data_IF_502977856183
#
_entry.id   IF_502977856183
#
_cell.length_a   1.000
_cell.length_b   1.000
_cell.length_c   1.000
_cell.angle_alpha   90.00
_cell.angle_beta   90.00
_cell.angle_gamma   90.00
#
_symmetry.space_group_name_H-M   'P 1'
#
loop_
_entity.id
_entity.type
_entity.pdbx_description
1 polymer ?
#
# COMPACT_ATOMS: atom_id res chain seq x y z
N UNK A 1 -16.59 -0.28 23.54
CA UNK A 1 -17.18 0.62 23.13
C UNK A 1 -16.77 0.37 21.40
N UNK A 2 -17.96 0.73 20.65
CA UNK A 2 -17.94 0.02 19.19
C UNK A 2 -16.64 0.76 18.56
N UNK A 3 -15.34 -0.43 17.45
CA UNK A 3 -14.60 0.01 17.08
C UNK A 3 -14.42 1.54 16.48
N UNK A 4 -15.26 1.77 16.38
CA UNK A 4 -15.82 2.52 14.49
C UNK A 4 -15.68 4.06 15.58
N UNK A 5 -16.29 4.33 16.74
CA UNK A 5 -15.86 5.11 17.72
C UNK A 5 -14.75 5.65 18.25
N UNK A 6 -13.47 4.44 18.11
CA UNK A 6 -12.03 4.92 18.69
C UNK A 6 -11.32 5.76 18.02
N UNK A 7 -11.03 6.58 18.51
CA UNK A 7 -10.31 8.07 17.68
C UNK A 7 -8.53 8.17 18.59
N UNK A 8 -8.08 7.92 17.82
CA UNK A 8 -6.85 8.24 18.61
C UNK A 8 -6.25 9.71 18.78
N UNK A 9 -6.51 10.14 20.07
CA UNK A 9 -6.21 11.03 20.31
C UNK A 9 -5.41 11.84 20.38
N UNK A 10 -4.40 12.96 19.23
CA UNK A 10 -3.39 13.44 19.44
C UNK A 10 -3.39 14.77 19.66
N UNK A 11 -2.55 15.23 20.55
CA UNK A 11 -1.96 16.86 20.95
C UNK A 11 -2.03 17.79 19.86
N UNK A 12 -2.74 19.05 19.78
CA UNK A 12 -1.90 19.77 18.25
C UNK A 12 -0.41 19.64 17.77
N UNK A 13 0.64 19.68 19.14
CA UNK A 13 1.75 19.07 18.38
C UNK A 13 2.08 18.35 17.83
N UNK A 14 1.28 16.84 18.36
CA UNK A 14 1.24 15.86 17.87
C UNK A 14 0.76 16.04 16.35
N UNK A 15 -0.13 16.37 16.03
CA UNK A 15 -0.59 16.40 14.69
C UNK A 15 0.49 17.02 13.51
N UNK A 16 0.78 18.72 14.02
CA UNK A 16 1.88 19.05 13.17
C UNK A 16 2.95 18.28 13.28
N UNK A 17 3.72 17.40 14.39
CA UNK A 17 4.77 16.19 14.25
C UNK A 17 4.00 15.23 12.76
N UNK A 18 2.90 14.65 13.43
CA UNK A 18 2.54 13.47 12.39
C UNK A 18 2.48 14.09 10.77
N UNK A 19 1.76 15.50 10.55
CA UNK A 19 1.64 15.84 9.47
C UNK A 19 3.11 16.20 8.37
N UNK A 20 4.35 16.06 9.29
CA UNK A 20 5.80 16.47 8.76
C UNK A 20 6.16 14.65 8.42
N UNK A 21 6.06 14.08 9.42
CA UNK A 21 6.31 12.68 8.85
C UNK A 21 5.76 11.90 7.65
N UNK A 22 4.11 12.14 7.85
CA UNK A 22 3.39 11.92 6.27
C UNK A 22 4.42 12.71 5.30
N UNK A 23 4.72 13.77 5.68
CA UNK A 23 5.44 14.24 3.92
C UNK A 23 6.64 13.88 3.93
N UNK A 24 7.42 13.96 4.74
CA UNK A 24 8.48 13.06 4.64
C UNK A 24 8.38 11.09 3.99
N UNK A 25 7.29 10.55 4.58
CA UNK A 25 7.05 8.91 4.06
C UNK A 25 7.04 9.79 2.48
N UNK A 26 6.39 10.46 2.08
CA UNK A 26 5.80 10.73 0.56
C UNK A 26 6.55 11.15 -0.07
N UNK A 27 7.99 11.99 0.63
CA UNK A 27 9.03 12.83 -0.18
C UNK A 27 9.92 11.24 0.09
N UNK A 28 9.88 10.56 0.72
CA UNK A 28 10.96 9.14 0.69
C UNK A 28 10.60 8.52 -0.72
N UNK A 29 9.15 8.50 -0.60
CA UNK A 29 8.69 7.46 -2.29
C UNK A 29 9.26 8.93 -3.90
N UNK A 30 8.23 9.72 -3.66
CA UNK A 30 8.53 10.58 -4.32
C UNK A 30 10.29 10.08 -5.07
N UNK A 31 12.01 10.37 -4.07
CA UNK A 31 12.72 10.20 -4.09
C UNK A 31 12.93 8.82 -5.15
N UNK A 32 12.02 7.37 -5.23
CA UNK A 32 12.49 6.88 -5.36
C UNK A 32 11.91 6.45 -7.14
N UNK A 33 11.59 7.66 -7.53
CA UNK A 33 11.02 7.43 -9.18
C UNK A 33 11.91 7.93 -9.88
N UNK A 34 12.59 7.10 -10.41
CA UNK A 34 13.35 7.58 -11.39
C UNK A 34 13.19 7.60 -13.14
N UNK A 35 13.75 8.72 -14.01
CA UNK A 35 13.58 8.64 -15.30
C UNK A 35 13.55 7.09 -15.78
N UNK A 36 14.87 6.55 -15.81
CA UNK A 36 15.33 5.37 -16.10
C UNK A 36 13.95 4.03 -15.64
N UNK A 37 13.00 4.19 -14.91
CA UNK A 37 11.84 3.30 -14.72
C UNK A 37 11.17 3.33 -15.68
N UNK A 38 10.36 4.70 -16.17
CA UNK A 38 10.22 5.22 -17.50
C UNK A 38 10.06 4.14 -18.98
N UNK A 39 11.42 3.33 -18.93
CA UNK A 39 11.74 2.74 -20.82
C UNK A 39 11.23 1.57 -20.84
N UNK A 40 11.27 1.05 -19.61
CA UNK A 40 10.43 -0.36 -19.85
C UNK A 40 8.86 -0.18 -20.11
N UNK A 41 8.64 1.02 -19.49
CA UNK A 41 7.00 1.34 -19.81
C UNK A 41 6.73 0.97 -21.64
N UNK A 42 7.64 1.50 -22.47
CA UNK A 42 7.47 1.03 -23.79
C UNK A 42 7.30 -0.16 -24.09
N UNK A 43 8.59 -0.98 -23.24
CA UNK A 43 8.79 -2.42 -23.72
C UNK A 43 7.55 -3.60 -23.26
N UNK A 44 6.80 -3.20 -22.25
CA UNK A 44 5.84 -3.93 -21.96
C UNK A 44 4.59 -3.33 -21.17
N UNK A 45 4.13 -2.56 -22.52
CA UNK A 45 2.68 -1.64 -22.24
C UNK A 45 1.84 -2.53 -21.17
N UNK A 46 1.38 -3.65 -21.95
CA UNK A 46 0.74 -4.62 -21.29
C UNK A 46 0.57 -4.70 -20.42
N UNK A 47 1.85 -5.45 -19.61
CA UNK A 47 1.49 -5.56 -18.45
C UNK A 47 1.61 -4.62 -17.11
N UNK A 48 2.04 -3.26 -17.45
CA UNK A 48 1.81 -2.04 -17.04
C UNK A 48 0.42 -1.50 -16.88
N UNK A 49 -0.13 -1.37 -18.18
CA UNK A 49 -1.66 -1.34 -17.70
C UNK A 49 -2.52 -2.19 -17.37
N UNK A 50 -2.25 -3.28 -17.22
CA UNK A 50 -2.98 -4.80 -16.46
C UNK A 50 -2.46 -4.71 -14.64
N UNK A 51 -1.13 -4.52 -14.39
CA UNK A 51 -1.20 -3.94 -13.55
C UNK A 51 -1.82 -2.38 -12.77
N UNK A 52 -1.73 -1.38 -13.37
CA UNK A 52 -2.64 -0.20 -13.26
C UNK A 52 -3.78 -0.80 -12.50
N UNK A 53 -4.45 -1.27 -13.68
CA UNK A 53 -5.93 -1.88 -13.62
C UNK A 53 -6.34 -2.64 -12.27
N UNK A 54 -5.34 -3.57 -12.17
CA UNK A 54 -5.77 -4.49 -10.98
C UNK A 54 -4.95 -3.98 -9.67
N UNK A 55 -4.39 -3.14 -9.02
CA UNK A 55 -4.25 -1.73 -8.42
C UNK A 55 -4.62 -1.23 -7.99
N UNK A 56 -5.64 -0.30 -8.92
CA UNK A 56 -7.13 0.51 -8.93
C UNK A 56 -7.96 0.53 -8.98
N UNK A 57 -8.90 -0.68 -9.87
CA UNK A 57 -10.23 -0.96 -10.13
C UNK A 57 -10.26 -2.54 -9.80
N UNK A 58 -9.39 -3.45 -9.70
CA UNK A 58 -9.69 -5.28 -9.45
C UNK A 58 -9.62 -5.12 -7.38
N UNK A 59 -8.24 -4.64 -7.06
CA UNK A 59 -7.96 -4.88 -5.99
C UNK A 59 -8.96 -4.27 -4.70
N UNK A 60 -9.56 -2.95 -5.30
CA UNK A 60 -10.74 -2.34 -3.98
C UNK A 60 -11.52 -3.06 -4.68
N UNK A 61 -12.08 -3.34 -5.61
CA UNK A 61 -13.75 -3.80 -6.21
C UNK A 61 -13.26 -5.33 -5.30
N UNK A 62 -12.74 -5.80 -5.13
CA UNK A 62 -11.86 -7.05 -4.65
C UNK A 62 -12.09 -6.81 -2.80
N UNK A 63 -11.60 -5.68 -2.83
CA UNK A 63 -11.75 -5.49 -1.19
C UNK A 63 -12.87 -5.18 -0.53
N UNK A 64 -13.72 -4.14 -1.31
CA UNK A 64 -15.45 -4.20 -1.11
C UNK A 64 -16.08 -5.51 -0.98
N UNK A 65 -15.82 -6.81 -2.00
CA UNK A 65 -16.42 -7.85 -1.67
C UNK A 65 -15.99 -8.37 -0.16
N UNK A 66 -14.66 -8.37 -0.16
CA UNK A 66 -14.41 -9.12 0.90
C UNK A 66 -14.82 -8.22 2.19
N UNK A 67 -15.08 -7.18 2.67
CA UNK A 67 -15.46 -6.47 3.68
C UNK A 67 -16.89 -6.72 3.58
N UNK A 68 -18.05 -6.48 2.76
CA UNK A 68 -18.95 -7.13 2.50
C UNK A 68 -19.68 -8.14 3.27
N UNK A 69 -18.75 -9.48 2.54
CA UNK A 69 -18.79 -10.85 2.77
C UNK A 69 -18.28 -11.44 4.53
N UNK A 70 -17.56 -10.52 4.88
CA UNK A 70 -17.15 -10.69 6.16
C UNK A 70 -18.01 -9.57 7.13
N UNK A 71 -19.01 -8.89 6.85
CA UNK A 71 -19.57 -7.72 7.74
C UNK A 71 -18.40 -7.14 8.13
N UNK A 72 -17.50 -6.89 8.12
CA UNK A 72 -16.63 -5.70 8.98
C UNK A 72 -16.65 -4.87 9.28
N UNK A 73 -16.49 -4.24 10.53
CA UNK A 73 -17.06 -2.92 10.86
C UNK A 73 -16.84 -1.46 9.88
N UNK A 74 -17.41 -0.52 10.14
CA UNK A 74 -17.44 0.44 8.88
C UNK A 74 -15.85 0.61 8.91
N UNK A 75 -15.09 1.40 9.94
CA UNK A 75 -13.62 1.88 10.47
C UNK A 75 -12.84 0.50 10.00
N UNK A 76 -12.76 -1.04 9.62
CA UNK A 76 -12.26 -1.37 8.84
C UNK A 76 -11.88 -1.83 8.19
N UNK A 77 -13.63 -2.04 7.00
CA UNK A 77 -13.82 -1.72 5.84
C UNK A 77 -13.05 -0.44 5.28
N UNK A 78 -13.03 0.60 5.66
CA UNK A 78 -12.65 1.70 5.03
C UNK A 78 -11.20 1.70 4.99
N UNK A 79 -10.50 1.05 6.25
CA UNK A 79 -9.22 0.88 6.35
C UNK A 79 -8.53 0.18 5.25
N UNK A 80 -9.08 -0.92 4.99
CA UNK A 80 -9.11 -1.87 4.02
C UNK A 80 -9.16 -1.10 2.48
N UNK A 81 -9.70 -0.21 2.57
CA UNK A 81 -10.20 0.24 0.89
C UNK A 81 -8.91 1.14 1.28
N UNK A 82 -8.71 1.81 2.20
CA UNK A 82 -7.97 2.56 2.07
C UNK A 82 -6.37 2.39 1.66
N UNK A 83 -6.15 1.37 2.25
CA UNK A 83 -4.65 0.66 2.11
C UNK A 83 -5.03 -0.37 0.32
N UNK A 84 -5.80 -0.56 0.21
CA UNK A 84 -6.12 -1.78 -1.19
C UNK A 84 -5.93 -0.46 -2.22
N UNK A 85 -6.36 1.20 -1.89
CA UNK A 85 -6.53 2.29 -3.31
C UNK A 85 -5.00 2.87 -2.90
N UNK A 86 -3.68 2.40 -1.93
CA UNK A 86 -2.44 2.96 -1.77
C UNK A 86 -1.40 2.18 -2.98
N UNK A 87 -0.82 2.95 -3.82
CA UNK A 87 0.34 2.70 -4.49
C UNK A 87 1.28 1.56 -3.86
N UNK A 88 1.63 0.59 -4.30
CA UNK A 88 2.93 0.13 -4.38
C UNK A 88 4.23 0.73 -3.53
N UNK A 89 4.81 0.17 -2.72
CA UNK A 89 6.23 0.89 -2.37
C UNK A 89 7.51 0.36 -2.48
N UNK A 90 8.71 0.72 -2.32
CA UNK A 90 10.09 -0.46 -3.03
C UNK A 90 9.85 -1.37 -2.36
N UNK A 91 9.56 -2.02 -1.20
CA UNK A 91 9.81 -3.30 -0.64
C UNK A 91 8.67 -4.16 -1.84
N UNK A 92 8.21 -4.31 -2.74
CA UNK A 92 7.62 -4.56 -4.06
C UNK A 92 8.94 -5.38 -4.46
N UNK A 93 10.21 -4.41 -5.15
CA UNK A 93 11.05 -4.71 -6.05
C UNK A 93 11.94 -5.43 -5.65
N UNK A 94 12.02 -5.17 -3.87
CA UNK A 94 12.91 -6.29 -3.22
C UNK A 94 11.80 -7.85 -2.92
N UNK A 95 10.73 -7.66 -2.88
CA UNK A 95 10.32 -9.04 -2.96
C UNK A 95 10.50 -9.52 -4.09
N UNK A 96 10.37 -9.29 -5.07
CA UNK A 96 10.30 -9.19 -6.91
C UNK A 96 11.77 -9.99 -6.95
N UNK A 97 12.46 -9.22 -6.69
CA UNK A 97 14.39 -9.52 -7.11
C UNK A 97 14.56 -10.81 -6.17
N UNK A 98 13.93 -11.32 -4.77
CA UNK A 98 13.89 -12.31 -3.98
C UNK A 98 13.48 -13.25 -4.58
N UNK A 99 11.88 -13.38 -5.06
CA UNK A 99 11.42 -14.39 -5.99
C UNK A 99 11.95 -14.63 -7.39
N UNK A 100 13.03 -14.11 -7.97
CA UNK A 100 13.73 -13.91 -9.14
C UNK A 100 12.58 -13.74 -10.47
N UNK A 101 11.53 -12.35 -9.98
CA UNK A 101 10.79 -11.71 -11.07
C UNK A 101 11.74 -10.69 -11.40
N UNK A 102 10.73 -10.21 -12.29
CA UNK A 102 11.49 -8.42 -13.51
C UNK A 102 11.13 -7.63 -12.50
N UNK A 103 12.53 -7.21 -11.96
CA UNK A 103 12.83 -6.37 -11.56
C UNK A 103 12.45 -4.70 -11.95
N UNK A 104 13.02 -4.72 -13.38
CA UNK A 104 12.89 -3.93 -14.54
C UNK A 104 11.33 -3.74 -14.29
N UNK A 105 10.31 -4.14 -14.67
CA UNK A 105 8.53 -3.95 -14.62
C UNK A 105 8.12 -3.88 -13.37
N UNK A 106 8.62 -4.36 -12.22
CA UNK A 106 7.99 -3.81 -10.79
C UNK A 106 8.73 -2.45 -10.55
N UNK A 107 9.64 -2.43 -11.05
CA UNK A 107 10.35 -0.23 -10.46
C UNK A 107 9.67 0.31 -11.98
N UNK A 108 9.01 -0.10 -12.87
CA UNK A 108 8.32 0.65 -13.70
C UNK A 108 7.40 1.02 -13.60
N UNK A 109 6.26 -0.26 -12.84
CA UNK A 109 5.09 -0.10 -12.07
C UNK A 109 4.97 0.77 -11.07
N UNK A 110 5.73 0.59 -9.89
CA UNK A 110 5.77 1.32 -8.85
C UNK A 110 6.50 2.76 -8.90
N UNK A 111 6.70 3.13 -10.16
CA UNK A 111 7.07 4.61 -10.84
C UNK A 111 5.99 5.25 -11.32
N UNK A 112 4.99 4.28 -11.75
CA UNK A 112 3.79 4.90 -13.36
C UNK A 112 3.05 4.85 -11.89
N UNK A 113 2.51 3.88 -10.80
CA UNK A 113 1.64 4.04 -10.17
C UNK A 113 1.85 5.14 -8.80
N UNK A 114 2.82 5.26 -8.40
CA UNK A 114 3.35 6.34 -8.11
C UNK A 114 2.43 7.50 -8.11
N UNK A 115 3.01 8.18 -10.00
CA UNK A 115 2.39 9.27 -10.12
C UNK A 115 1.26 9.46 -10.44
N UNK A 116 0.49 8.02 -11.37
CA UNK A 116 -1.12 7.99 -11.17
C UNK A 116 -1.77 8.02 -9.89
N UNK A 117 -1.26 7.65 -8.64
CA UNK A 117 -1.84 7.35 -7.41
C UNK A 117 -2.26 8.96 -7.37
N UNK A 118 -1.36 10.09 -7.51
CA UNK A 118 -1.58 11.85 -7.02
C UNK A 118 -2.88 11.93 -7.18
N UNK A 119 -3.60 11.31 -8.23
CA UNK A 119 -4.70 11.95 -8.69
C UNK A 119 -5.41 10.67 -8.41
N UNK A 120 -5.70 9.42 -8.53
CA UNK A 120 -6.18 8.57 -8.99
C UNK A 120 -6.46 7.76 -7.60
N UNK A 121 -5.75 7.91 -6.30
CA UNK A 121 -5.96 7.35 -5.40
C UNK A 121 -6.87 7.84 -4.15
N UNK A 122 -7.01 9.58 -4.04
CA UNK A 122 -7.91 10.00 -3.49
C UNK A 122 -9.39 9.72 -4.16
N UNK A 123 -9.79 9.89 -5.66
CA UNK A 123 -10.85 9.88 -6.26
C UNK A 123 -11.27 7.96 -5.93
N UNK A 124 -10.44 7.30 -5.83
CA UNK A 124 -10.15 5.80 -5.93
C UNK A 124 -10.71 5.76 -4.32
N UNK A 125 -10.57 6.17 -3.08
CA UNK A 125 -11.12 6.19 -1.78
C UNK A 125 -12.49 6.63 -2.27
N UNK A 126 -12.45 7.41 -2.46
CA UNK A 126 -13.77 8.85 -2.65
C UNK A 126 -14.85 7.63 -2.94
N UNK A 127 -14.52 7.08 -3.97
CA UNK A 127 -15.62 6.26 -4.74
C UNK A 127 -15.76 4.94 -4.24
N UNK A 128 -14.74 3.52 -4.32
CA UNK A 128 -14.81 2.50 -3.33
C UNK A 128 -15.80 2.58 -1.82
N UNK A 129 -15.04 3.80 -0.98
CA UNK A 129 -15.59 4.24 0.06
C UNK A 129 -17.57 4.38 0.22
N UNK A 130 -17.72 5.17 -0.80
CA UNK A 130 -19.39 5.45 -1.20
C UNK A 130 -20.32 4.47 -1.38
N UNK A 131 -19.47 3.55 -2.68
CA UNK A 131 -20.48 1.89 -2.74
C UNK A 131 -20.50 0.78 -1.72
N UNK A 132 -19.64 1.52 -0.70
CA UNK A 132 -19.66 0.23 0.64
C UNK A 132 -20.76 1.10 1.36
N UNK A 133 -22.14 0.02 1.54
CA UNK A 133 -22.87 0.68 1.88
C UNK A 133 -22.66 0.40 4.38
N UNK A 134 -21.31 -0.21 3.91
CA UNK A 134 -20.76 -0.32 5.69
C UNK A 134 -20.27 0.65 6.32
N UNK A 135 -19.47 1.64 5.03
CA UNK A 135 -19.21 2.72 5.38
C UNK A 135 -19.77 4.14 4.88
N UNK A 136 -20.80 4.63 4.76
CA UNK A 136 -21.88 5.06 4.62
C UNK A 136 -22.21 6.34 5.88
N UNK A 137 -22.05 5.33 7.00
CA UNK A 137 -22.22 6.42 8.11
C UNK A 137 -21.18 7.51 8.35
N UNK A 138 -19.63 6.84 8.22
CA UNK A 138 -18.25 7.52 8.00
C UNK A 138 -18.45 8.46 7.89
N UNK A 139 -18.78 8.39 5.91
CA UNK A 139 -18.93 8.85 4.86
C UNK A 139 -19.74 10.30 4.71
N UNK A 140 -21.03 10.31 5.82
CA UNK A 140 -21.88 11.46 6.21
C UNK A 140 -20.96 12.59 7.13
N UNK A 141 -20.40 11.87 7.92
CA UNK A 141 -19.44 13.12 8.58
C UNK A 141 -18.25 13.71 7.89
N UNK A 142 -17.62 12.86 7.18
CA UNK A 142 -16.59 13.11 5.91
C UNK A 142 -17.05 14.30 4.68
N UNK A 143 -19.03 14.36 4.76
CA UNK A 143 -19.03 14.53 3.60
C UNK A 143 -19.70 16.33 3.40
N UNK A 144 -18.86 16.73 4.52
CA UNK A 144 -18.92 18.50 4.49
C UNK A 144 -17.81 19.14 3.70
N UNK A 145 -16.92 19.15 2.96
CA UNK A 145 -15.85 19.60 1.81
C UNK A 145 -15.24 18.22 1.12
N UNK A 146 -15.92 17.38 0.79
CA UNK A 146 -15.24 16.76 -0.65
C UNK A 146 -14.34 17.52 -1.22
N UNK A 147 -14.73 18.93 -1.92
CA UNK A 147 -13.85 19.38 -2.78
C UNK A 147 -12.73 19.85 -1.81
N UNK A 148 -12.21 20.29 -0.78
CA UNK A 148 -11.13 20.33 -0.21
C UNK A 148 -10.52 19.79 0.13
N UNK A 149 -11.02 18.55 0.91
CA UNK A 149 -10.62 17.42 0.97
C UNK A 149 -9.55 16.76 0.34
N UNK A 150 -10.06 16.59 -1.20
CA UNK A 150 -9.32 16.34 -2.47
C UNK A 150 -8.10 17.03 -2.69
N UNK A 151 -8.13 18.96 -2.82
CA UNK A 151 -7.21 19.26 -2.77
C UNK A 151 -6.28 19.06 -1.57
N UNK A 152 -6.43 18.70 -0.84
CA UNK A 152 -5.52 18.77 0.15
C UNK A 152 -4.79 17.84 0.19
N UNK A 153 -5.50 16.80 0.12
CA UNK A 153 -4.76 15.17 -0.42
C UNK A 153 -3.88 15.65 -1.53
N UNK A 154 -4.38 16.17 -2.56
CA UNK A 154 -3.54 16.50 -3.98
C UNK A 154 -2.08 17.31 -3.36
N UNK A 155 -2.44 18.19 -2.63
CA UNK A 155 -1.24 19.09 -2.32
C UNK A 155 -0.29 18.11 -1.13
N UNK A 156 -0.87 17.47 -0.15
CA UNK A 156 -0.15 16.80 0.63
C UNK A 156 0.90 15.44 -0.15
N UNK A 157 0.46 15.06 -1.34
CA UNK A 157 1.04 13.79 -2.17
C UNK A 157 1.68 14.77 -3.05
N UNK A 158 1.17 15.66 -3.73
CA UNK A 158 1.44 16.46 -5.02
C UNK A 158 2.88 17.45 -4.29
N UNK A 159 2.95 18.16 -3.84
CA UNK A 159 3.75 19.05 -3.45
C UNK A 159 5.42 18.23 -3.01
N UNK A 160 5.10 17.16 -2.13
CA UNK A 160 6.85 15.91 -1.87
C UNK A 160 6.74 15.26 -3.39
N UNK A 161 5.92 15.00 -4.21
CA UNK A 161 6.44 14.56 -5.76
C UNK A 161 6.94 15.87 -6.58
N UNK A 162 6.31 16.60 -6.72
CA UNK A 162 6.91 17.96 -7.28
C UNK A 162 8.28 18.61 -7.19
N UNK A 163 8.42 18.59 -5.28
CA UNK A 163 10.01 17.98 -5.08
C UNK A 163 10.79 17.18 -5.13
N UNK A 164 10.38 15.78 -4.80
CA UNK A 164 11.19 14.75 -4.62
C UNK A 164 11.26 14.28 -5.81
N UNK A 165 10.95 14.08 -6.82
CA UNK A 165 11.11 14.08 -8.11
C UNK A 165 12.47 14.53 -8.50
N UNK A 166 12.41 16.05 -8.80
CA UNK A 166 13.57 17.03 -9.50
C UNK A 166 14.72 16.78 -9.00
N UNK A 167 14.52 16.25 -6.96
CA UNK A 167 16.02 16.49 -6.35
C UNK A 167 16.50 15.15 -6.77
N UNK A 168 15.72 13.88 -6.66
CA UNK A 168 15.87 12.73 -7.36
C UNK A 168 16.66 12.63 -8.40
N UNK A 169 16.22 13.19 -9.61
CA UNK A 169 16.67 13.45 -10.88
C UNK A 169 17.94 13.96 -10.96
N UNK A 170 18.41 15.21 -10.10
CA UNK A 170 19.65 16.08 -10.05
C UNK A 170 20.47 15.36 -9.03
N UNK A 171 19.89 15.03 -8.03
CA UNK A 171 21.34 14.58 -6.84
C UNK A 171 20.93 12.71 -6.44
N UNK A 172 21.17 12.32 -7.61
CA UNK A 172 20.65 10.71 -7.39
C UNK A 172 21.51 10.09 -6.26
N UNK A 173 22.85 10.30 -5.90
CA UNK A 173 23.62 9.78 -5.28
C UNK A 173 23.39 10.64 -3.88
N UNK A 174 22.97 11.38 -3.45
CA UNK A 174 22.17 11.84 -2.49
C UNK A 174 20.93 11.51 -2.01
N UNK A 175 19.98 11.39 -2.83
CA UNK A 175 19.00 11.03 -2.60
C UNK A 175 18.99 9.08 -3.09
N UNK A 176 19.57 8.35 -2.78
CA UNK A 176 20.46 6.99 -2.83
C UNK A 176 20.90 6.60 -1.46
N UNK A 177 21.17 7.73 -0.77
CA UNK A 177 21.86 7.88 0.46
C UNK A 177 20.95 8.29 1.21
N UNK A 178 19.89 9.59 1.54
CA UNK A 178 18.97 9.58 1.91
C UNK A 178 17.93 9.16 2.03
N UNK A 179 17.29 8.45 1.16
CA UNK A 179 16.35 7.67 0.76
C UNK A 179 15.79 6.36 1.92
N UNK A 180 16.51 5.29 2.35
CA UNK A 180 16.39 4.60 2.94
C UNK A 180 16.21 5.04 4.82
N UNK A 181 17.39 5.98 5.12
CA UNK A 181 16.86 7.02 6.31
C UNK A 181 15.39 6.97 6.58
N UNK A 182 15.28 8.42 5.31
CA UNK A 182 13.87 9.09 4.97
C UNK A 182 12.70 7.80 5.84
N UNK A 183 12.68 6.69 4.78
CA UNK A 183 11.40 5.95 4.84
C UNK A 183 11.63 4.81 6.34
N UNK A 184 12.73 4.52 7.01
CA UNK A 184 13.11 3.99 8.37
C UNK A 184 12.51 4.89 9.50
N UNK A 185 12.57 6.07 8.76
CA UNK A 185 12.77 7.07 10.41
C UNK A 185 10.93 7.45 10.37
N UNK A 186 10.70 7.66 9.10
CA UNK A 186 9.26 7.80 8.84
C UNK A 186 8.68 6.97 9.04
N UNK A 187 8.32 5.48 8.91
CA UNK A 187 7.69 4.12 9.22
C UNK A 187 8.10 4.00 10.94
N UNK A 188 9.23 4.22 11.33
CA UNK A 188 9.50 3.94 12.89
C UNK A 188 8.58 4.83 13.70
N UNK A 189 8.70 6.24 13.51
CA UNK A 189 7.97 7.92 13.87
C UNK A 189 6.29 7.04 13.68
N UNK A 190 5.76 6.93 12.83
CA UNK A 190 4.37 6.73 12.39
C UNK A 190 4.21 5.05 13.41
N UNK A 191 4.89 4.17 13.39
CA UNK A 191 4.44 3.28 13.96
C UNK A 191 4.71 3.77 15.86
N UNK A 192 5.63 4.67 16.23
CA UNK A 192 5.66 4.73 17.36
C UNK A 192 4.13 5.59 17.96
N UNK A 193 3.72 6.26 16.62
CA UNK A 193 2.28 7.49 16.75
C UNK A 193 1.02 6.14 17.16
N UNK A 194 1.13 5.02 16.53
CA UNK A 194 0.01 3.77 16.68
C UNK A 194 0.14 3.33 17.90
N UNK A 195 1.75 2.96 18.58
CA UNK A 195 1.63 2.49 19.74
C UNK A 195 1.34 3.00 21.26
N UNK A 196 1.59 4.16 20.98
CA UNK A 196 1.41 5.70 21.82
C UNK A 196 -0.43 5.88 22.05
N UNK A 197 -0.94 5.77 20.62
CA UNK A 197 -2.32 5.94 20.68
C UNK A 197 -3.14 4.64 20.97
N UNK A 198 -2.62 3.65 20.56
CA UNK A 198 -3.13 1.70 21.51
C UNK A 198 -3.25 2.07 22.28
N UNK A 199 -1.84 2.13 23.04
CA UNK A 199 -1.65 2.48 23.92
C UNK A 199 -2.74 2.87 25.16
N UNK A 200 -3.03 4.21 24.74
CA UNK A 200 -3.69 5.02 25.17
C UNK A 200 -5.71 4.39 25.14
N UNK A 201 -5.43 3.44 24.29
CA UNK A 201 -6.80 3.07 24.05
C UNK A 201 -7.07 1.42 23.79
N UNK A 202 -6.19 0.97 24.90
CA UNK A 202 -5.93 -0.64 24.58
C UNK A 202 -7.49 -1.60 24.55
N UNK A 203 -8.31 -0.71 25.63
CA UNK A 203 -9.56 -1.88 26.15
C UNK A 203 -10.03 -1.91 24.84
N UNK A 204 -10.86 -1.10 24.57
CA UNK A 204 -11.53 -1.47 23.00
C UNK A 204 -11.12 -1.87 21.80
N UNK A 205 -9.67 -1.58 21.68
CA UNK A 205 -9.22 -2.33 20.74
C UNK A 205 -8.96 -3.83 20.35
N UNK A 206 -8.55 -4.42 22.03
CA UNK A 206 -8.12 -5.44 22.48
C UNK A 206 -9.39 -6.81 22.10
N UNK A 207 -10.43 -6.66 21.81
CA UNK A 207 -11.94 -7.77 21.59
C UNK A 207 -11.36 -7.42 20.22
N UNK A 208 -11.14 -6.33 19.28
CA UNK A 208 -11.00 -6.74 17.71
C UNK A 208 -9.60 -7.17 17.01
N UNK A 209 -8.67 -7.14 17.53
CA UNK A 209 -7.10 -7.62 17.42
C UNK A 209 -7.37 -8.73 16.81
N UNK A 210 -7.80 -10.13 17.10
CA UNK A 210 -8.06 -11.32 16.47
C UNK A 210 -8.70 -11.40 15.07
N UNK A 211 -9.77 -10.29 15.21
CA UNK A 211 -10.36 -10.59 14.10
C UNK A 211 -9.63 -9.67 12.40
N UNK A 212 -8.89 -8.47 13.08
CA UNK A 212 -8.65 -7.73 12.64
C UNK A 212 -7.22 -8.22 11.80
N UNK A 213 -6.07 -9.13 12.78
CA UNK A 213 -5.37 -9.87 12.05
C UNK A 213 -5.72 -10.77 10.84
N UNK A 214 -6.87 -11.43 11.05
CA UNK A 214 -7.09 -12.53 10.57
C UNK A 214 -7.69 -12.12 9.13
N UNK A 215 -8.65 -11.12 9.24
CA UNK A 215 -9.32 -9.88 7.87
C UNK A 215 -8.11 -9.84 7.27
N UNK A 216 -7.25 -8.64 7.63
CA UNK A 216 -5.95 -8.23 7.29
C UNK A 216 -4.84 -9.18 6.44
N UNK A 217 -4.83 -10.33 6.80
CA UNK A 217 -3.94 -11.64 6.63
C UNK A 217 -4.71 -12.68 5.19
N UNK A 218 -6.02 -13.02 5.42
CA UNK A 218 -6.63 -13.54 4.10
C UNK A 218 -6.90 -12.25 3.47
N UNK A 219 -7.02 -11.32 3.14
CA UNK A 219 -7.28 -9.87 2.08
C UNK A 219 -5.63 -10.00 1.61
N UNK A 220 -4.82 -9.74 2.67
CA UNK A 220 -3.50 -9.47 1.62
C UNK A 220 -3.17 -10.69 0.73
N UNK A 221 -3.27 -11.96 1.59
CA UNK A 221 -3.25 -13.48 0.52
C UNK A 221 -4.03 -13.00 -0.53
N UNK A 222 -5.59 -12.67 -0.85
CA UNK A 222 -6.34 -12.49 -1.80
C UNK A 222 -5.66 -11.32 -2.72
N UNK A 223 -5.20 -9.93 -2.23
CA UNK A 223 -4.10 -9.55 -3.09
C UNK A 223 -3.31 -9.53 -3.72
N UNK A 224 -2.09 -10.41 -3.17
CA UNK A 224 -1.13 -11.28 -3.85
C UNK A 224 -2.02 -12.49 -5.03
N UNK A 225 -2.93 -12.72 -4.66
CA UNK A 225 -3.79 -14.06 -5.62
C UNK A 225 -4.06 -13.22 -6.53
N UNK A 226 -5.02 -12.07 -6.18
CA UNK A 226 -5.30 -10.97 -7.11
C UNK A 226 -4.22 -11.17 -8.89
N UNK A 227 -3.47 -10.28 -8.10
CA UNK A 227 -2.17 -10.14 -8.97
C UNK A 227 -1.48 -10.66 -9.85
N UNK A 228 -1.44 -12.14 -9.24
CA UNK A 228 -0.95 -12.90 -9.85
C UNK A 228 -1.59 -13.58 -10.85
N UNK A 229 -2.98 -14.02 -10.70
CA UNK A 229 -4.24 -14.46 -11.43
C UNK A 229 -4.46 -13.21 -12.45
N UNK A 230 -4.49 -12.35 -12.43
CA UNK A 230 -4.69 -11.11 -13.42
C UNK A 230 -3.56 -11.41 -14.47
N UNK A 231 -1.84 -11.20 -14.19
CA UNK A 231 -0.94 -11.64 -14.78
C UNK A 231 -1.24 -13.09 -15.61
N UNK A 232 -1.56 -13.84 -15.10
CA UNK A 232 -1.74 -15.35 -15.61
C UNK A 232 -3.15 -14.91 -16.87
N UNK A 233 -4.19 -14.32 -16.85
CA UNK A 233 -4.75 -14.55 -17.62
C UNK A 233 -4.67 -13.53 -19.11
N UNK A 234 -3.68 -12.46 -18.81
CA UNK A 234 -3.11 -12.26 -20.17
C UNK A 234 -1.98 -13.00 -20.21
N UNK A 235 -1.93 -13.85 -19.81
CA UNK A 235 -0.33 -15.02 -20.50
C UNK A 235 1.13 -14.25 -20.21
N UNK A 236 1.15 -13.37 -19.58
CA UNK A 236 2.48 -12.85 -19.19
C UNK A 236 3.11 -14.25 -18.74
N UNK A 237 4.73 -13.99 -18.93
CA UNK A 237 5.84 -14.83 -18.22
C UNK A 237 5.78 -14.87 -16.99
N UNK A 238 6.49 -16.17 -16.30
CA UNK A 238 6.57 -15.96 -14.39
C UNK A 238 6.94 -15.06 -14.39
N UNK A 239 8.65 -14.45 -14.60
CA UNK A 239 9.01 -13.50 -13.79
C UNK A 239 8.24 -12.01 -14.26
N UNK A 240 7.75 -12.10 -14.93
CA UNK A 240 6.44 -10.83 -15.08
C UNK A 240 5.52 -11.09 -14.23
N UNK A 241 4.62 -12.20 -14.14
CA UNK A 241 3.72 -12.68 -13.21
C UNK A 241 3.72 -12.25 -11.94
N UNK A 242 5.48 -12.63 -10.86
CA UNK A 242 5.96 -12.49 -9.69
C UNK A 242 5.82 -11.05 -9.48
N UNK A 243 6.23 -10.32 -10.92
CA UNK A 243 6.48 -8.84 -10.26
C UNK A 243 5.06 -7.79 -9.84
N UNK A 244 3.90 -8.87 -10.85
CA UNK A 244 2.82 -7.92 -10.95
C UNK A 244 1.88 -8.39 -9.31
N UNK A 245 2.66 -9.52 -9.56
CA UNK A 245 1.66 -10.07 -7.72
C UNK A 245 2.04 -9.04 -6.67
N UNK A 246 3.43 -8.83 -6.51
CA UNK A 246 3.79 -8.16 -5.64
C UNK A 246 3.60 -6.51 -5.42
N UNK A 247 3.49 -5.64 -6.98
CA UNK A 247 3.21 -4.68 -7.21
C UNK A 247 1.83 -4.40 -7.11
N UNK A 248 0.80 -5.71 -6.86
CA UNK A 248 -1.00 -5.53 -6.64
C UNK A 248 -0.80 -5.90 -5.18
N UNK A 249 -0.24 -6.89 -4.62
CA UNK A 249 0.01 -7.11 -3.47
C UNK A 249 0.89 -6.23 -2.20
N UNK A 250 1.93 -6.06 -2.38
CA UNK A 250 2.72 -4.96 -1.16
C UNK A 250 2.05 -3.72 -1.22
N UNK A 251 1.40 -3.20 -0.80
CA UNK A 251 0.93 -1.90 -0.61
C UNK A 251 2.24 -1.22 -0.02
N UNK A 252 1.26 0.13 0.09
CA UNK A 252 2.19 1.48 0.62
C UNK A 252 1.40 1.46 1.83
N UNK A 253 1.53 1.07 2.76
CA UNK A 253 0.54 0.91 4.03
C UNK A 253 1.01 2.18 4.79
N UNK A 254 2.15 2.97 4.97
CA UNK A 254 2.82 3.95 5.90
C UNK A 254 2.17 5.17 5.18
N UNK A 255 1.87 4.90 4.05
CA UNK A 255 0.85 6.61 3.20
C UNK A 255 -0.66 5.86 3.77
N UNK A 256 -1.16 4.55 3.54
CA UNK A 256 -2.20 4.41 4.44
C UNK A 256 -2.68 5.25 5.83
N UNK A 257 -1.96 4.54 6.45
CA UNK A 257 -1.61 4.88 7.90
C UNK A 257 -1.57 6.60 8.39
N UNK A 258 -0.90 7.36 7.60
CA UNK A 258 -0.69 8.45 7.35
C UNK A 258 -2.03 9.54 7.56
N UNK A 259 -2.10 8.96 6.26
CA UNK A 259 -3.48 9.94 5.58
C UNK A 259 -5.11 9.19 6.69
N UNK A 260 -5.26 7.96 7.15
CA UNK A 260 -6.06 7.67 8.61
C UNK A 260 -5.66 8.74 9.48
N UNK A 261 -4.22 9.01 9.84
CA UNK A 261 -4.30 9.78 10.78
C UNK A 261 -4.42 11.56 10.69
N UNK A 262 -3.82 11.87 9.48
CA UNK A 262 -4.57 13.11 9.14
C UNK A 262 -6.08 13.86 8.49
N UNK A 263 -6.36 12.74 7.86
CA UNK A 263 -7.26 13.29 7.31
C UNK A 263 -9.25 12.06 7.62
N UNK A 264 -8.88 11.18 8.88
CA UNK A 264 -9.69 10.28 9.32
C UNK A 264 -9.37 10.80 10.87
N UNK A 265 -8.94 11.39 11.32
CA UNK A 265 -9.07 11.75 12.89
C UNK A 265 -8.20 10.77 13.26
N UNK A 266 -7.10 9.98 12.88
CA UNK A 266 -6.94 8.46 13.46
C UNK A 266 -8.22 7.39 13.89
N UNK A 267 -9.27 7.54 13.07
CA UNK A 267 -9.77 6.36 13.21
C UNK A 267 -9.13 4.86 13.73
N UNK A 268 -9.37 4.02 14.34
CA UNK A 268 -8.56 2.60 15.07
C UNK A 268 -9.09 1.97 14.26
N UNK A 269 -10.27 1.28 13.76
CA UNK A 269 -9.73 0.29 12.82
C UNK A 269 -9.07 0.88 11.93
N UNK A 270 -9.31 1.62 11.17
CA UNK A 270 -8.55 2.26 9.83
C UNK A 270 -7.20 2.21 10.33
N UNK A 271 -6.77 2.75 11.42
CA UNK A 271 -4.98 2.85 11.85
C UNK A 271 -4.25 1.45 11.90
N UNK A 272 -5.49 0.64 12.75
CA UNK A 272 -5.19 -0.93 13.36
C UNK A 272 -4.71 -1.61 11.84
N UNK A 273 -5.94 -1.59 10.80
CA UNK A 273 -5.66 -2.17 9.78
C UNK A 273 -4.20 -2.08 9.00
N UNK A 274 -4.04 -0.40 8.74
CA UNK A 274 -2.65 0.32 8.43
C UNK A 274 -1.26 -0.64 8.71
N UNK A 275 -1.39 -0.48 10.19
CA UNK A 275 -0.45 -0.68 10.72
C UNK A 275 0.07 -2.56 10.53
N UNK A 276 -0.98 -3.08 10.79
CA UNK A 276 -0.92 -4.97 10.98
C UNK A 276 -0.64 -5.21 9.08
N UNK A 277 -1.44 -5.01 8.52
CA UNK A 277 -1.18 -5.13 7.00
C UNK A 277 -0.11 -4.50 6.97
N UNK A 278 0.82 -3.50 6.96
CA UNK A 278 2.62 -3.86 6.92
C UNK A 278 3.80 -4.07 7.24
N UNK A 279 2.73 -4.85 8.40
CA UNK A 279 3.71 -5.44 8.63
C UNK A 279 3.41 -7.22 8.45
N UNK A 280 2.04 -7.46 8.02
CA UNK A 280 1.88 -8.93 7.80
C UNK A 280 2.13 -9.22 6.00
N UNK A 281 2.09 -7.63 5.18
CA UNK A 281 2.68 -7.79 3.79
C UNK A 281 3.94 -8.20 3.60
N UNK A 282 5.05 -7.96 4.38
CA UNK A 282 6.46 -8.00 4.57
C UNK A 282 6.81 -9.45 4.61
N UNK A 283 6.46 -9.71 5.64
CA UNK A 283 6.08 -11.44 6.04
C UNK A 283 5.64 -12.65 4.89
N UNK A 284 4.48 -12.07 4.34
CA UNK A 284 3.51 -12.77 3.99
C UNK A 284 4.24 -13.22 2.45
N UNK A 285 4.91 -11.63 1.90
CA UNK A 285 5.42 -11.60 0.60
C UNK A 285 6.95 -12.29 0.77
N UNK A 286 7.54 -12.27 1.48
CA UNK A 286 9.14 -12.85 2.20
C UNK A 286 8.79 -14.28 1.88
N UNK A 287 7.76 -14.69 2.56
CA UNK A 287 7.60 -16.21 2.47
C UNK A 287 7.52 -16.86 0.88
N UNK A 288 6.09 -16.29 0.41
CA UNK A 288 5.86 -16.74 -0.87
C UNK A 288 7.20 -16.19 -2.11
N UNK A 289 7.96 -15.17 -1.70
CA UNK A 289 9.27 -14.92 -2.82
C UNK A 289 10.32 -16.22 -2.43
N UNK A 290 10.70 -16.67 -1.25
CA UNK A 290 11.41 -17.68 -0.73
C UNK A 290 10.44 -19.14 -1.21
N UNK A 291 9.02 -19.25 -1.41
CA UNK A 291 8.96 -20.63 -1.71
C UNK A 291 8.94 -20.85 -3.50
N UNK A 292 9.19 -19.30 -3.67
CA UNK A 292 9.22 -19.20 -5.42
C UNK A 292 10.73 -20.16 -5.31
N UNK A 293 11.14 -18.93 -5.03
CA UNK A 293 12.86 -19.32 -4.87
C UNK A 293 13.37 -21.00 -4.85
N UNK A 294 12.57 -21.27 -4.10
CA UNK A 294 13.03 -23.02 -3.41
C UNK A 294 12.23 -23.86 -4.94
N UNK A 295 11.14 -23.42 -5.37
CA UNK A 295 10.76 -23.74 -6.67
C UNK A 295 11.28 -24.51 -7.59
N UNK A 296 11.93 -23.39 -7.78
CA UNK A 296 12.59 -23.18 -8.72
C UNK A 296 14.18 -23.48 -8.96
N UNK A 297 14.67 -23.88 -7.74
CA UNK A 297 16.08 -24.21 -7.25
C UNK A 297 15.60 -25.92 -7.71
N UNK A 298 14.03 -26.76 -7.22
CA UNK A 298 14.14 -27.74 -6.92
C UNK A 298 13.43 -28.19 -8.40
N UNK A 299 13.13 -27.44 -9.16
CA UNK A 299 12.96 -27.70 -11.01
C UNK A 299 13.90 -27.68 -11.49
N UNK A 300 14.99 -26.94 -11.42
CA UNK A 300 16.53 -26.79 -12.09
C UNK A 300 17.21 -28.23 -11.58
N UNK A 301 17.43 -28.69 -10.08
CA UNK A 301 17.97 -29.52 -9.86
C UNK A 301 17.35 -31.11 -10.52
N UNK A 302 15.98 -31.27 -11.00
CA UNK A 302 15.29 -32.26 -11.34
C UNK A 302 15.31 -32.41 -13.18
N UNK A 303 15.74 -31.27 -13.45
CA UNK A 303 15.69 -31.34 -15.31
C UNK A 303 17.47 -31.58 -15.41
N UNK A 304 18.35 -31.12 -14.08
CA UNK A 304 19.75 -31.93 -14.08
C UNK A 304 19.65 -33.21 -14.34
N UNK A 305 19.37 -33.73 -13.06
CA UNK A 305 19.19 -35.33 -13.22
C UNK A 305 18.29 -35.59 -14.13
N UNK A 306 17.50 -35.51 -15.12
CA UNK A 306 17.07 -35.85 -16.13
C UNK A 306 17.59 -35.79 -17.82
N UNK A 307 18.77 -35.18 -17.40
CA UNK A 307 19.41 -35.08 -18.30
C UNK A 307 21.40 -35.65 -18.54
N UNK A 308 21.17 -36.69 -17.33
CA UNK A 308 22.02 -37.04 -16.76
C UNK A 308 21.42 -39.12 -17.69
#
# INVERSE_FOLDING_TARGET
MPIDDVVLNFSPGSLVILNVVLAVIILGIALEVRPADFRTVARSPKAILLGIAAQYLLLPAVTVCIALALQVPASIALGMILVACCPPGGISNVLTHRAQGDVALSASMTAVSNLVAIIVMPLNVAFWAALSPSTDSLMRDFSLDRGGMLVQVLLIIGVPFALGMPLARRFPELTDRLRPWVQRIGLVALLAFIVAGTASNLGPLREHLGTIFLVVALHDAVALAVGYWAAAAVRLDEASRRAVTFEVGARNTGLGLGLTLTFFSGLGGMAMVAAWWGIWDILAGLALAAWWRRRDARKAAKAQEAAL
#
